data_IF_933369188524
#
_entry.id   IF_933369188524
#
_cell.length_a   1.000
_cell.length_b   1.000
_cell.length_c   1.000
_cell.angle_alpha   90.00
_cell.angle_beta   90.00
_cell.angle_gamma   90.00
#
_symmetry.space_group_name_H-M   'P 1'
#
loop_
_entity.id
_entity.type
_entity.pdbx_description
1 polymer ?
#
# COMPACT_ATOMS: atom_id res chain seq x y z
N UNK A 1 -17.06 -73.46 -21.86
CA UNK A 1 -18.08 -73.59 -21.09
C UNK A 1 -17.62 -72.84 -20.03
N UNK A 2 -18.23 -71.52 -19.59
CA UNK A 2 -17.62 -70.23 -18.57
C UNK A 2 -18.03 -71.18 -17.17
N UNK A 3 -16.82 -70.29 -16.87
CA UNK A 3 -17.17 -69.73 -15.36
C UNK A 3 -16.49 -68.74 -15.16
N UNK A 4 -16.95 -67.94 -15.50
CA UNK A 4 -16.98 -66.54 -14.67
C UNK A 4 -17.30 -66.53 -13.34
N UNK A 5 -16.69 -66.18 -12.56
CA UNK A 5 -16.68 -66.20 -10.86
C UNK A 5 -16.91 -64.70 -10.63
N UNK A 6 -18.02 -63.90 -10.43
CA UNK A 6 -18.00 -62.41 -10.00
C UNK A 6 -17.67 -62.35 -8.74
N UNK A 7 -16.67 -61.58 -8.67
CA UNK A 7 -16.16 -60.78 -7.21
C UNK A 7 -17.44 -60.36 -6.37
N UNK A 8 -17.09 -60.14 -5.11
CA UNK A 8 -18.25 -59.82 -4.39
C UNK A 8 -18.46 -58.35 -4.53
N UNK A 9 -19.24 -57.62 -4.22
CA UNK A 9 -19.84 -56.26 -3.82
C UNK A 9 -19.07 -55.69 -2.66
N UNK A 10 -18.37 -55.24 -2.63
CA UNK A 10 -17.85 -54.13 -1.86
C UNK A 10 -18.72 -53.10 -1.32
N UNK A 11 -19.05 -53.02 -0.04
CA UNK A 11 -20.33 -51.95 0.83
C UNK A 11 -19.42 -50.54 0.03
N UNK A 12 -20.62 -49.78 0.08
CA UNK A 12 -20.48 -48.50 0.26
C UNK A 12 -20.01 -47.92 1.23
N UNK A 13 -18.95 -47.39 1.91
CA UNK A 13 -17.98 -46.92 2.89
C UNK A 13 -18.36 -45.16 2.61
N UNK A 14 -19.83 -44.92 3.39
CA UNK A 14 -20.73 -43.63 3.66
C UNK A 14 -19.72 -43.35 5.42
N UNK A 15 -18.54 -43.22 5.10
CA UNK A 15 -17.97 -42.42 6.30
C UNK A 15 -18.11 -41.23 6.68
N UNK A 16 -19.07 -40.93 7.22
CA UNK A 16 -19.30 -39.56 8.42
C UNK A 16 -17.90 -39.38 9.20
N UNK A 17 -17.22 -38.69 8.36
CA UNK A 17 -15.90 -38.49 8.65
C UNK A 17 -16.13 -36.63 9.42
N UNK A 18 -15.90 -36.03 11.03
CA UNK A 18 -15.92 -34.99 11.20
C UNK A 18 -16.07 -33.96 10.19
N UNK A 19 -17.07 -32.39 10.33
CA UNK A 19 -17.20 -31.49 9.92
C UNK A 19 -15.89 -31.06 10.06
N UNK A 20 -14.62 -30.81 9.14
CA UNK A 20 -13.28 -29.66 9.13
C UNK A 20 -14.16 -28.76 8.97
N UNK A 21 -14.45 -28.00 10.32
CA UNK A 21 -14.38 -26.45 10.55
C UNK A 21 -13.63 -25.97 9.58
N UNK A 22 -14.48 -25.34 8.50
CA UNK A 22 -13.15 -24.11 7.87
C UNK A 22 -12.51 -23.62 8.79
N UNK A 23 -11.54 -24.07 9.79
CA UNK A 23 -10.94 -23.03 9.43
C UNK A 23 -10.81 -22.49 8.51
N UNK A 24 -11.00 -20.40 8.31
CA UNK A 24 -11.10 -19.64 7.09
C UNK A 24 -9.50 -19.65 7.21
N UNK A 25 -9.14 -20.10 5.76
CA UNK A 25 -8.45 -20.52 5.32
C UNK A 25 -7.38 -18.78 5.40
N UNK A 26 -6.39 -18.58 6.88
CA UNK A 26 -5.99 -17.42 7.15
C UNK A 26 -4.54 -17.09 6.14
N UNK A 27 -5.01 -17.08 4.78
CA UNK A 27 -4.08 -16.92 3.48
C UNK A 27 -4.02 -15.30 3.33
N UNK A 28 -2.84 -14.67 4.50
CA UNK A 28 -2.98 -13.10 3.43
C UNK A 28 -3.32 -13.13 2.18
N UNK A 29 -3.89 -12.34 1.70
CA UNK A 29 -4.25 -11.84 0.24
C UNK A 29 -2.70 -11.83 -0.34
N UNK A 30 -2.66 -12.65 -1.80
CA UNK A 30 -1.64 -12.01 -2.56
C UNK A 30 -1.33 -10.94 -2.24
N UNK A 31 -0.16 -10.03 -2.37
CA UNK A 31 0.35 -8.88 -2.64
C UNK A 31 0.07 -8.11 -3.82
N UNK A 32 -0.94 -7.57 -3.71
CA UNK A 32 -1.66 -6.84 -5.02
C UNK A 32 -0.98 -5.26 -5.42
N UNK A 33 -1.03 -4.30 -6.48
CA UNK A 33 -0.95 -3.13 -7.01
C UNK A 33 -2.08 -2.12 -5.79
N UNK A 34 -1.24 -1.72 -5.33
CA UNK A 34 -2.05 -0.63 -4.28
C UNK A 34 -2.30 1.12 -4.89
N UNK A 35 -3.68 0.97 -5.35
CA UNK A 35 -4.11 2.28 -5.86
C UNK A 35 -4.12 3.30 -5.25
N UNK A 36 -3.82 4.31 -3.83
CA UNK A 36 -3.96 5.33 -3.38
C UNK A 36 -5.31 6.06 -3.75
N UNK A 37 -6.09 6.01 -5.04
CA UNK A 37 -6.96 6.95 -5.14
C UNK A 37 -8.33 6.18 -4.70
N UNK A 38 -8.21 5.05 -5.18
CA UNK A 38 -9.46 4.11 -5.36
C UNK A 38 -9.51 3.56 -3.72
N UNK A 39 -8.83 3.65 -2.88
CA UNK A 39 -8.89 2.85 -1.40
C UNK A 39 -10.13 3.42 -0.86
N UNK A 40 -10.65 2.27 0.25
CA UNK A 40 -11.75 2.99 0.94
C UNK A 40 -11.10 3.63 1.82
N UNK A 41 -11.66 4.12 3.06
CA UNK A 41 -11.76 5.05 3.97
C UNK A 41 -10.49 3.96 5.05
N UNK A 42 -11.47 3.04 5.30
CA UNK A 42 -10.80 2.05 5.72
C UNK A 42 -8.73 0.94 5.74
N UNK A 43 -9.33 0.97 4.16
CA UNK A 43 -7.99 0.19 3.70
C UNK A 43 -6.99 1.30 3.30
N UNK A 44 -7.42 2.59 2.94
CA UNK A 44 -6.48 3.52 3.31
C UNK A 44 -5.70 4.19 4.69
N UNK A 45 -5.89 3.98 6.07
CA UNK A 45 -5.65 4.16 6.54
C UNK A 45 -4.49 2.50 7.25
N UNK A 46 -5.38 1.18 6.75
CA UNK A 46 -4.39 -0.19 6.57
C UNK A 46 -3.18 0.05 5.84
N UNK A 47 -3.37 0.89 4.70
CA UNK A 47 -1.82 0.97 3.59
C UNK A 47 -1.31 1.78 4.16
N UNK A 48 -1.76 2.71 4.96
CA UNK A 48 -0.81 4.32 5.58
C UNK A 48 0.20 3.51 6.38
N UNK A 49 -0.33 2.79 7.09
CA UNK A 49 0.38 2.43 8.62
C UNK A 49 1.44 1.04 7.88
N UNK A 50 0.84 0.15 7.38
CA UNK A 50 1.33 -0.68 6.60
C UNK A 50 2.89 -0.05 5.72
N UNK A 51 2.69 0.76 5.53
CA UNK A 51 3.40 1.37 4.40
C UNK A 51 4.52 2.15 5.38
N UNK A 52 4.62 2.73 6.44
CA UNK A 52 5.04 3.44 7.49
C UNK A 52 5.70 2.68 8.36
N UNK A 53 5.22 1.56 8.55
CA UNK A 53 6.06 -0.06 9.44
C UNK A 53 7.48 -0.07 8.68
N UNK A 54 7.08 -0.21 7.10
CA UNK A 54 8.06 -1.07 6.04
C UNK A 54 8.93 0.29 5.62
N UNK A 55 8.56 1.47 5.77
CA UNK A 55 9.46 2.67 5.38
C UNK A 55 10.45 2.67 6.66
N UNK A 56 9.80 2.79 7.88
CA UNK A 56 10.57 2.60 9.57
C UNK A 56 11.88 1.24 9.64
N UNK A 57 11.05 0.32 9.00
CA UNK A 57 12.53 -0.49 8.99
C UNK A 57 13.20 -0.84 8.02
N UNK A 58 13.15 -0.44 6.34
CA UNK A 58 13.79 -0.15 4.96
C UNK A 58 15.37 0.83 5.38
N UNK A 59 14.07 2.11 6.48
CA UNK A 59 15.11 3.81 6.72
C UNK A 59 16.48 2.38 7.85
N UNK A 60 15.90 1.54 8.69
CA UNK A 60 17.28 1.26 9.90
C UNK A 60 17.86 0.19 9.69
N UNK A 61 17.14 -0.64 8.48
CA UNK A 61 18.05 -2.14 8.57
C UNK A 61 18.89 -1.52 6.97
N UNK A 62 18.81 -0.40 5.89
CA UNK A 62 19.81 0.09 5.07
C UNK A 62 20.71 1.33 5.29
N UNK A 63 20.35 1.39 6.62
CA UNK A 63 21.07 2.85 7.14
C UNK A 63 20.81 4.02 6.59
N UNK A 64 19.40 4.20 5.95
CA UNK A 64 18.95 5.29 4.64
C UNK A 64 19.29 6.83 5.54
N UNK A 65 20.23 8.12 5.14
CA UNK A 65 20.09 8.81 5.15
C UNK A 65 18.98 9.91 4.64
N UNK A 66 18.77 10.95 5.55
CA UNK A 66 17.75 11.59 5.02
C UNK A 66 17.25 12.18 3.73
N UNK A 67 19.11 12.33 3.10
CA UNK A 67 19.09 12.85 1.68
C UNK A 67 18.28 11.53 0.40
N UNK A 68 17.69 10.41 1.06
CA UNK A 68 17.26 9.40 0.20
C UNK A 68 15.71 9.24 1.03
N UNK A 69 15.72 9.17 2.66
CA UNK A 69 13.99 8.79 2.52
C UNK A 69 14.12 10.07 4.22
N UNK A 70 13.78 11.05 3.35
CA UNK A 70 13.39 12.06 4.56
C UNK A 70 12.42 11.89 5.73
N UNK A 71 12.27 13.04 6.83
CA UNK A 71 11.09 12.55 7.60
C UNK A 71 9.98 12.56 7.24
N UNK A 72 9.57 14.07 6.29
CA UNK A 72 8.71 14.14 6.36
C UNK A 72 7.76 13.17 4.55
N UNK A 73 8.68 12.05 4.13
CA UNK A 73 8.36 11.41 3.42
C UNK A 73 6.59 11.38 2.61
N UNK A 74 6.38 10.97 3.96
CA UNK A 74 4.88 10.71 3.31
C UNK A 74 3.79 12.09 2.74
N UNK A 75 3.79 12.95 2.86
CA UNK A 75 3.49 14.28 2.72
C UNK A 75 4.29 14.70 1.29
N UNK A 76 4.32 13.77 0.48
CA UNK A 76 5.33 13.96 -1.37
C UNK A 76 4.58 13.14 -2.01
N UNK A 77 3.85 12.76 -2.56
CA UNK A 77 3.23 12.30 -3.14
C UNK A 77 4.24 11.34 -4.15
N UNK A 78 5.56 11.90 -4.55
CA UNK A 78 5.99 11.13 -5.52
C UNK A 78 6.90 10.15 -4.76
N UNK A 79 7.36 10.76 -3.14
CA UNK A 79 8.14 9.38 -2.45
C UNK A 79 7.18 8.51 -2.06
N UNK A 80 5.70 8.98 -1.88
CA UNK A 80 4.85 7.49 -1.32
C UNK A 80 5.04 6.69 -2.91
N UNK A 81 4.16 7.06 -4.02
CA UNK A 81 4.19 6.13 -4.81
C UNK A 81 5.27 5.17 -4.89
N UNK A 82 6.72 5.53 -5.19
CA UNK A 82 8.31 4.63 -5.44
C UNK A 82 8.27 4.37 -4.39
N UNK A 83 8.04 4.67 -2.93
CA UNK A 83 7.89 3.56 -1.88
C UNK A 83 6.88 2.59 -2.16
N UNK A 84 5.90 2.52 -2.07
CA UNK A 84 4.47 1.98 -2.15
C UNK A 84 4.86 0.53 -3.48
N UNK A 85 5.73 1.16 -4.75
CA UNK A 85 5.59 0.37 -5.43
C UNK A 85 7.01 -0.77 -4.88
N UNK A 86 7.53 -0.26 -4.34
CA UNK A 86 9.30 -1.01 -3.35
C UNK A 86 8.85 -2.34 -2.39
N UNK A 87 8.01 -1.47 -1.89
CA UNK A 87 7.16 -1.97 -0.98
C UNK A 87 6.67 -3.47 -1.56
N UNK A 88 5.22 -3.42 -2.07
CA UNK A 88 5.03 -4.17 -3.31
C UNK A 88 5.93 -5.57 -3.96
N UNK A 89 6.83 -4.67 -4.56
CA UNK A 89 8.15 -5.34 -4.99
C UNK A 89 8.98 -6.39 -4.03
N UNK A 90 9.20 -5.77 -2.62
CA UNK A 90 9.46 -6.70 -1.59
C UNK A 90 8.38 -7.56 -1.12
N UNK A 91 7.53 -7.13 -1.04
CA UNK A 91 6.42 -8.68 -0.68
C UNK A 91 6.23 -9.73 -1.78
N UNK A 92 6.44 -9.20 -2.76
CA UNK A 92 6.61 -10.44 -4.23
C UNK A 92 7.66 -10.70 -4.14
N UNK A 93 9.04 -10.57 -4.09
CA UNK A 93 10.27 -11.01 -3.79
C UNK A 93 10.45 -11.62 -2.97
N UNK A 94 10.18 -12.18 -1.44
CA UNK A 94 10.08 -12.75 -0.55
C UNK A 94 8.58 -13.81 -0.37
N UNK A 95 7.64 -13.72 -1.16
CA UNK A 95 6.69 -14.64 -1.29
C UNK A 95 7.36 -16.39 -1.25
N UNK A 96 6.66 -17.27 -0.40
CA UNK A 96 7.23 -18.45 -0.61
C UNK A 96 7.28 -19.46 -1.56
N UNK A 97 6.45 -19.05 -2.56
CA UNK A 97 6.13 -19.70 -4.45
C UNK A 97 7.68 -19.16 -4.75
N UNK A 98 8.04 -18.01 -4.74
CA UNK A 98 8.91 -17.40 -5.61
C UNK A 98 10.35 -18.12 -5.60
N UNK A 99 11.32 -17.85 -6.76
CA UNK A 99 12.47 -18.01 -6.68
C UNK A 99 13.75 -17.84 -5.46
N UNK A 100 14.13 -18.53 -5.45
CA UNK A 100 15.47 -17.81 -4.67
C UNK A 100 16.38 -16.87 -4.84
N UNK A 101 15.98 -16.48 -6.39
CA UNK A 101 17.11 -15.67 -6.40
C UNK A 101 16.11 -13.77 -6.48
N UNK A 102 14.90 -14.27 -6.74
CA UNK A 102 13.92 -12.80 -6.45
C UNK A 102 14.41 -11.91 -5.37
N UNK A 103 15.09 -12.26 -4.15
CA UNK A 103 15.31 -11.03 -3.49
C UNK A 103 16.89 -10.51 -3.79
N UNK A 104 17.53 -11.37 -4.67
CA UNK A 104 18.97 -10.63 -4.85
C UNK A 104 18.08 -9.76 -6.28
N UNK A 105 16.95 -10.34 -7.07
CA UNK A 105 16.81 -9.15 -8.22
C UNK A 105 16.05 -7.81 -7.44
N UNK A 106 15.45 -8.26 -6.20
CA UNK A 106 15.10 -6.73 -5.68
C UNK A 106 16.06 -5.97 -5.40
N UNK A 107 17.30 -6.55 -4.83
CA UNK A 107 18.25 -5.48 -4.33
C UNK A 107 19.14 -4.79 -5.56
N UNK A 108 18.94 -5.61 -6.82
CA UNK A 108 19.24 -4.37 -8.16
C UNK A 108 18.44 -3.29 -8.37
N UNK A 109 17.45 -3.59 -8.12
CA UNK A 109 15.82 -2.42 -8.37
C UNK A 109 16.06 -1.59 -7.55
N UNK A 110 16.17 -1.60 -6.51
CA UNK A 110 16.40 -0.90 -4.89
C UNK A 110 17.49 -0.20 -5.24
N UNK A 111 18.90 -0.53 -5.27
CA UNK A 111 19.30 0.45 -5.97
C UNK A 111 19.04 1.72 -6.78
N UNK A 112 18.64 1.16 -7.83
CA UNK A 112 17.90 2.20 -8.84
C UNK A 112 16.79 2.62 -8.23
N UNK A 113 15.92 2.38 -7.03
CA UNK A 113 14.92 3.36 -6.60
C UNK A 113 15.49 4.57 -5.75
N UNK A 114 16.89 3.59 -4.93
CA UNK A 114 17.65 5.12 -4.32
C UNK A 114 18.26 6.03 -4.97
N UNK A 115 18.42 6.32 -5.90
CA UNK A 115 18.54 7.08 -7.25
C UNK A 115 17.42 8.04 -7.51
N UNK A 116 16.31 7.27 -7.94
CA UNK A 116 15.36 8.21 -8.17
C UNK A 116 14.70 8.77 -6.39
N UNK A 117 14.77 8.45 -5.70
CA UNK A 117 13.96 8.59 -4.30
C UNK A 117 14.92 9.91 -4.07
N UNK A 118 16.15 9.78 -4.04
CA UNK A 118 17.09 11.30 -4.27
C UNK A 118 17.00 12.14 -4.96
N UNK A 119 16.38 12.26 -6.45
CA UNK A 119 16.21 13.21 -7.10
C UNK A 119 14.75 13.62 -6.69
N UNK A 120 13.86 12.69 -6.06
CA UNK A 120 12.72 13.38 -5.41
C UNK A 120 12.75 14.25 -4.17
N UNK A 121 13.77 13.80 -3.64
CA UNK A 121 13.69 14.40 -2.25
C UNK A 121 14.61 16.13 -2.56
N UNK A 122 15.51 15.91 -3.71
CA UNK A 122 16.09 17.02 -3.93
C UNK A 122 15.35 18.09 -4.98
N UNK A 123 14.19 17.39 -5.42
CA UNK A 123 12.88 18.12 -6.09
C UNK A 123 11.51 18.70 -4.92
N UNK A 124 11.74 17.79 -4.03
CA UNK A 124 10.83 18.54 -3.18
C UNK A 124 11.35 19.31 -2.35
N UNK A 125 12.85 19.36 -1.96
CA UNK A 125 13.22 20.06 -0.87
C UNK A 125 12.78 19.64 0.49
N UNK A 126 12.90 18.80 0.85
CA UNK A 126 12.37 18.13 2.43
C UNK A 126 13.64 17.98 2.89
N UNK A 127 13.96 18.15 4.02
CA UNK A 127 15.17 18.12 4.90
C UNK A 127 14.84 17.61 6.59
N UNK A 128 15.65 17.52 7.16
CA UNK A 128 15.51 16.70 8.98
C UNK A 128 14.60 17.99 9.02
N UNK A 129 15.02 18.94 9.26
CA UNK A 129 13.98 19.75 10.00
C UNK A 129 12.79 20.99 9.40
N UNK A 130 12.80 20.59 8.48
CA UNK A 130 12.04 21.53 7.19
C UNK A 130 11.22 20.54 6.20
N UNK A 131 10.27 20.93 5.94
CA UNK A 131 9.69 20.58 4.48
C UNK A 131 9.11 21.45 3.56
N UNK A 132 8.85 21.35 2.43
CA UNK A 132 8.32 22.05 1.39
C UNK A 132 7.96 21.24 0.43
N UNK A 133 6.40 21.22 -0.54
CA UNK A 133 5.98 20.81 -1.12
C UNK A 133 7.23 20.91 -2.98
N UNK A 134 6.91 19.90 -3.39
CA UNK A 134 7.52 19.81 -4.65
C UNK A 134 6.63 21.02 -5.52
N UNK A 135 7.61 21.53 -6.23
CA UNK A 135 7.39 22.99 -6.52
C UNK A 135 6.56 22.31 -8.07
N UNK A 136 5.47 22.82 -8.57
CA UNK A 136 4.98 22.52 -9.73
C UNK A 136 5.20 24.10 -10.89
N UNK A 137 5.54 23.61 -12.06
CA UNK A 137 5.40 24.42 -13.17
C UNK A 137 4.59 24.98 -13.77
N UNK A 138 3.92 26.04 -13.74
CA UNK A 138 2.80 26.57 -14.41
C UNK A 138 2.98 26.68 -16.01
N UNK A 139 2.02 26.54 -16.40
CA UNK A 139 1.91 25.80 -18.04
C UNK A 139 1.37 27.31 -18.44
N UNK A 140 1.41 27.89 -19.74
CA UNK A 140 1.00 28.83 -20.70
C UNK A 140 -0.63 28.85 -20.58
N UNK A 141 -1.51 29.37 -19.56
CA UNK A 141 -2.71 29.31 -19.69
C UNK A 141 -3.32 28.98 -18.02
N UNK A 142 -2.41 28.33 -17.27
CA UNK A 142 -2.88 27.83 -16.13
C UNK A 142 -2.70 29.43 -14.85
N UNK A 143 -3.41 29.36 -13.87
CA UNK A 143 -3.46 30.36 -12.83
C UNK A 143 -2.23 30.05 -12.15
N UNK A 144 -1.15 30.95 -11.91
CA UNK A 144 0.22 30.95 -11.18
C UNK A 144 -0.68 30.12 -9.43
N UNK A 145 0.39 28.88 -9.56
CA UNK A 145 0.37 28.59 -7.99
C UNK A 145 0.30 29.32 -6.85
N UNK A 146 -0.59 29.31 -5.97
CA UNK A 146 0.32 29.65 -4.28
C UNK A 146 1.40 29.82 -3.91
N UNK A 147 2.15 30.99 -3.53
CA UNK A 147 3.35 30.53 -3.14
C UNK A 147 3.67 29.52 -2.03
N UNK A 148 5.02 28.28 -1.77
CA UNK A 148 4.99 27.29 -1.16
C UNK A 148 6.24 27.99 -0.14
N UNK A 149 5.27 27.80 0.96
CA UNK A 149 6.27 27.65 2.54
C UNK A 149 6.87 26.57 2.54
N UNK A 150 7.89 26.72 3.64
CA UNK A 150 8.72 26.04 4.04
C UNK A 150 7.93 25.61 5.54
N UNK A 151 8.05 24.06 5.68
CA UNK A 151 7.00 23.90 7.18
C UNK A 151 8.03 23.25 8.44
N UNK A 152 8.09 23.56 9.07
CA UNK A 152 8.99 22.64 10.72
C UNK A 152 8.36 21.48 10.75
N UNK A 153 9.72 20.78 10.73
CA UNK A 153 9.58 19.28 10.62
C UNK A 153 9.72 19.50 12.80
N UNK A 154 8.49 19.73 13.40
CA UNK A 154 8.76 19.27 15.04
C UNK A 154 8.90 17.89 15.50
N UNK A 155 7.84 17.50 15.02
CA UNK A 155 7.38 15.71 15.44
C UNK A 155 6.63 15.15 14.13
N UNK A 156 8.06 13.84 13.54
CA UNK A 156 7.61 13.21 12.35
C UNK A 156 6.29 12.11 12.80
N UNK A 157 6.02 11.75 13.96
CA UNK A 157 5.16 10.80 14.42
C UNK A 157 4.01 11.55 14.62
N UNK A 158 3.86 12.80 15.51
CA UNK A 158 2.44 13.33 15.22
C UNK A 158 1.99 13.56 14.23
N UNK A 159 3.43 14.42 13.00
CA UNK A 159 2.84 14.96 11.86
C UNK A 159 2.29 13.35 10.86
N UNK A 160 2.52 12.36 11.21
CA UNK A 160 2.01 11.14 10.76
C UNK A 160 0.92 11.11 10.78
N UNK A 161 0.69 10.92 11.87
CA UNK A 161 -0.60 10.22 12.87
C UNK A 161 -1.70 11.09 11.88
N UNK A 162 -1.94 12.78 12.53
CA UNK A 162 -2.29 13.26 11.88
C UNK A 162 -2.62 13.74 10.55
N UNK A 163 -1.64 13.59 9.94
CA UNK A 163 -1.62 13.02 8.10
C UNK A 163 -2.95 11.85 7.83
N UNK A 164 -2.45 10.54 8.43
CA UNK A 164 -3.46 9.68 8.14
C UNK A 164 -4.69 10.05 8.36
N UNK A 165 -5.18 10.76 9.89
CA UNK A 165 -6.72 10.94 9.85
C UNK A 165 -7.33 11.92 9.28
N UNK A 166 -6.23 12.85 8.81
CA UNK A 166 -7.34 13.86 7.39
C UNK A 166 -7.35 12.90 6.54
N UNK A 167 -6.28 12.06 6.05
CA UNK A 167 -7.12 11.55 4.70
C UNK A 167 -7.87 10.69 4.72
N UNK A 168 -8.07 9.93 5.70
CA UNK A 168 -9.34 8.71 6.29
C UNK A 168 -10.54 9.82 6.05
N UNK A 169 -10.62 11.06 7.19
CA UNK A 169 -11.70 11.45 6.61
C UNK A 169 -12.14 12.22 6.17
N UNK A 170 -10.93 12.78 4.75
CA UNK A 170 -11.63 13.05 3.83
C UNK A 170 -12.24 12.16 2.72
N UNK A 171 -11.39 11.10 3.15
CA UNK A 171 -12.30 9.66 2.10
C UNK A 171 -13.34 9.05 2.55
N UNK A 172 -13.70 9.49 4.03
CA UNK A 172 -14.89 9.01 4.36
C UNK A 172 -16.16 10.02 3.72
N UNK A 173 -15.98 11.24 3.95
CA UNK A 173 -16.57 12.57 3.80
C UNK A 173 -17.42 12.30 2.48
N UNK A 174 -16.11 11.82 1.45
CA UNK A 174 -16.22 11.68 -0.05
C UNK A 174 -16.99 10.73 -0.25
N UNK A 175 -16.86 9.62 0.45
CA UNK A 175 -17.54 8.14 0.24
C UNK A 175 -19.34 8.57 0.82
N UNK A 176 -18.99 8.87 1.91
CA UNK A 176 -20.77 9.04 2.63
C UNK A 176 -21.46 10.79 1.20
N UNK A 177 -20.76 11.59 0.68
CA UNK A 177 -21.24 12.12 -0.73
C UNK A 177 -21.76 11.72 -1.75
N UNK A 178 -20.62 10.25 -2.16
CA UNK A 178 -21.41 9.49 -2.96
C UNK A 178 -22.30 8.68 -2.41
N UNK A 179 -22.22 7.99 -1.88
CA UNK A 179 -23.47 7.54 -0.94
C UNK A 179 -25.19 8.54 -0.90
N UNK A 180 -24.81 9.44 -1.00
CA UNK A 180 -26.03 10.26 -0.51
C UNK A 180 -26.30 10.78 -2.22
N UNK A 181 -25.91 10.74 -2.99
CA UNK A 181 -26.23 11.33 -4.10
C UNK A 181 -26.63 10.16 -5.12
N UNK A 182 -25.75 8.42 -4.62
CA UNK A 182 -26.83 7.34 -4.95
C UNK A 182 -28.31 7.06 -4.26
N UNK A 183 -28.67 7.95 -3.49
CA UNK A 183 -30.20 7.49 -2.40
C UNK A 183 -30.67 8.14 -3.04
N UNK A 184 -30.30 9.82 -3.79
CA UNK A 184 -31.47 10.44 -4.33
C UNK A 184 -31.79 10.10 -5.56
N UNK A 185 -30.95 9.39 -6.60
CA UNK A 185 -31.28 9.02 -7.42
C UNK A 185 -31.75 7.63 -7.84
N UNK A 186 -31.29 7.00 -7.02
CA UNK A 186 -32.51 5.71 -6.95
C UNK A 186 -33.74 5.90 -6.35
N UNK A 187 -34.64 6.75 -5.69
CA UNK A 187 -35.28 7.19 -5.47
C UNK A 187 -36.08 6.36 -4.19
N UNK A 188 -35.17 5.84 -3.21
CA UNK A 188 -35.54 5.15 -1.88
C UNK A 188 -35.70 5.90 -0.96
N UNK A 189 -36.45 6.93 -1.28
CA UNK A 189 -37.30 7.79 0.08
C UNK A 189 -37.42 7.21 1.42
N UNK A 190 -36.89 6.84 2.33
CA UNK A 190 -37.15 6.93 3.62
C UNK A 190 -38.04 7.25 4.19
#
# INVERSE_FOLDING_TARGET
MDEYTPEPDEPDYLGDGPDTDNASDDVAEPPHPVNWNLLSADDLEAEWLALNDWVAWLRRTYGLPASVLPPFWHRHPELMWELSALHLHWLCAYDPEQNGSAPAGWHRDFAEARNRLREWVAASGTRLDRDRHTRQTVWPGEDPAPPVEDVIVADRGEDFVEFVFEQVEARREAEEAFFRTLDEQTGEVT
#
